data_IF_373297990011
#
_entry.id   IF_373297990011
#
_cell.length_a   1.000
_cell.length_b   1.000
_cell.length_c   1.000
_cell.angle_alpha   90.00
_cell.angle_beta   90.00
_cell.angle_gamma   90.00
#
_symmetry.space_group_name_H-M   'P 1'
#
loop_
_entity.id
_entity.type
_entity.pdbx_description
1 polymer ?
#
# COMPACT_ATOMS: atom_id res chain seq x y z
N UNK A 1 -2.11 -2.05 3.54
CA UNK A 1 -0.87 -0.68 3.14
C UNK A 1 -0.15 -0.35 4.11
N UNK A 2 0.27 1.50 4.02
CA UNK A 2 0.86 2.08 5.28
C UNK A 2 2.55 1.46 5.55
N UNK A 3 2.90 2.60 6.22
CA UNK A 3 4.74 2.54 6.46
C UNK A 3 4.64 0.94 7.12
N UNK A 4 3.91 0.26 7.82
CA UNK A 4 3.91 -0.89 8.28
C UNK A 4 4.13 -2.14 7.03
N UNK A 5 4.15 -2.00 5.83
CA UNK A 5 4.65 -2.69 4.67
C UNK A 5 6.21 -2.62 5.01
N UNK A 6 6.48 -1.49 5.05
CA UNK A 6 8.17 -0.87 4.80
C UNK A 6 8.98 -1.70 5.76
N UNK A 7 8.54 -1.12 7.18
CA UNK A 7 9.13 -1.16 8.55
C UNK A 7 9.98 0.00 8.45
N UNK A 8 10.82 -0.17 9.90
CA UNK A 8 11.62 1.19 10.10
C UNK A 8 12.94 0.49 9.88
N UNK A 9 13.07 -0.61 10.11
CA UNK A 9 14.28 -2.03 9.41
C UNK A 9 13.75 -2.21 8.04
N UNK A 10 14.49 -2.88 7.50
CA UNK A 10 14.35 -4.16 6.61
C UNK A 10 14.08 -5.84 7.42
N UNK A 11 14.15 -5.70 8.32
CA UNK A 11 13.64 -6.79 9.07
C UNK A 11 13.09 -6.82 9.65
N UNK A 12 11.89 -5.26 10.20
CA UNK A 12 11.17 -5.24 10.87
C UNK A 12 10.06 -5.09 9.87
N UNK A 13 10.06 -4.96 7.80
CA UNK A 13 9.31 -5.34 7.14
C UNK A 13 7.98 -6.49 7.61
N UNK A 14 6.64 -5.87 6.80
CA UNK A 14 5.72 -6.85 6.94
C UNK A 14 5.83 -8.54 6.01
N UNK A 15 6.00 -9.29 6.58
CA UNK A 15 6.96 -10.46 5.71
C UNK A 15 5.45 -11.08 5.89
N UNK A 16 4.83 -11.13 4.63
CA UNK A 16 3.48 -11.81 5.01
C UNK A 16 3.81 -13.81 4.54
N UNK A 17 5.13 -13.99 4.41
CA UNK A 17 5.21 -15.47 4.64
C UNK A 17 5.20 -16.24 5.98
N UNK A 18 5.27 -14.88 7.00
CA UNK A 18 5.58 -15.32 8.39
C UNK A 18 3.83 -15.21 8.89
N UNK A 19 2.86 -14.80 7.64
CA UNK A 19 1.43 -15.25 8.53
C UNK A 19 0.71 -16.36 7.89
N UNK A 20 1.78 -17.34 7.81
CA UNK A 20 0.74 -18.35 6.50
C UNK A 20 1.23 -19.59 7.73
N UNK A 21 0.30 -20.67 7.55
CA UNK A 21 -0.57 -21.69 8.67
C UNK A 21 -0.58 -21.33 9.86
N UNK A 22 -0.55 -21.58 11.13
CA UNK A 22 -1.25 -22.32 12.54
C UNK A 22 -0.91 -20.87 12.97
N UNK A 23 -1.84 -20.06 13.66
CA UNK A 23 -1.44 -18.46 14.18
C UNK A 23 -0.80 -18.54 15.25
N UNK A 24 -0.74 -19.92 16.39
CA UNK A 24 0.07 -20.05 17.36
C UNK A 24 1.45 -20.23 17.31
N UNK A 25 1.67 -20.56 16.01
CA UNK A 25 3.01 -20.45 15.86
C UNK A 25 3.83 -19.61 14.79
N UNK A 26 3.05 -18.36 14.57
CA UNK A 26 3.45 -17.19 13.89
C UNK A 26 4.46 -16.25 14.77
N UNK A 27 5.35 -15.76 14.34
CA UNK A 27 6.31 -14.70 15.04
C UNK A 27 5.24 -13.80 15.56
N UNK A 28 5.95 -12.98 16.44
CA UNK A 28 5.75 -11.42 16.53
C UNK A 28 6.84 -10.39 15.79
N UNK A 29 6.19 -9.87 15.20
CA UNK A 29 7.19 -8.15 14.59
C UNK A 29 6.88 -7.12 15.58
N UNK A 30 7.85 -6.35 16.15
CA UNK A 30 7.93 -5.47 16.90
C UNK A 30 8.52 -4.03 15.73
N UNK A 31 7.97 -3.36 15.45
CA UNK A 31 8.31 -2.16 14.68
C UNK A 31 8.24 -0.75 15.65
N UNK A 32 9.14 0.16 15.88
CA UNK A 32 8.97 1.10 16.39
C UNK A 32 8.80 2.64 15.32
N UNK A 33 6.92 2.78 15.48
CA UNK A 33 6.38 3.73 14.96
C UNK A 33 6.56 5.10 15.27
N UNK A 34 7.58 5.31 15.89
CA UNK A 34 7.58 7.30 16.77
C UNK A 34 9.03 7.94 16.69
N UNK A 35 9.70 7.58 15.62
CA UNK A 35 10.83 8.53 15.90
C UNK A 35 10.30 9.82 15.19
N UNK A 36 9.82 9.88 14.54
CA UNK A 36 9.03 11.35 13.61
C UNK A 36 7.74 11.93 14.64
N UNK A 37 6.98 10.63 15.62
CA UNK A 37 5.49 11.42 16.42
C UNK A 37 6.01 10.99 17.95
N UNK A 38 7.20 11.45 18.59
CA UNK A 38 7.89 11.33 19.83
C UNK A 38 6.22 11.28 20.75
N UNK A 39 5.27 12.36 20.46
CA UNK A 39 4.53 12.41 21.56
C UNK A 39 3.29 11.38 21.53
N UNK A 40 3.61 10.55 20.31
CA UNK A 40 3.02 8.80 21.20
C UNK A 40 3.09 8.48 22.20
N UNK A 41 1.77 8.13 23.32
CA UNK A 41 1.89 7.32 24.27
C UNK A 41 2.61 5.55 24.11
N UNK A 42 2.79 5.03 23.11
CA UNK A 42 2.91 3.90 22.48
C UNK A 42 3.71 3.81 21.26
N UNK A 43 5.25 4.12 21.90
CA UNK A 43 5.87 4.27 20.30
C UNK A 43 6.62 2.64 19.80
N UNK A 44 6.27 1.30 20.36
CA UNK A 44 6.30 0.80 19.75
C UNK A 44 5.07 -0.18 19.42
N UNK A 45 5.06 -0.89 18.20
CA UNK A 45 4.06 -1.55 17.16
C UNK A 45 4.58 -3.17 17.69
N UNK A 46 3.59 -4.07 18.25
CA UNK A 46 3.57 -5.54 18.63
C UNK A 46 2.28 -5.95 17.74
N UNK A 47 2.89 -6.46 16.23
CA UNK A 47 2.17 -7.64 15.20
C UNK A 47 2.37 -8.73 15.73
N UNK A 48 1.09 -9.44 16.16
CA UNK A 48 1.28 -11.07 16.63
C UNK A 48 1.05 -11.70 15.37
N UNK A 49 1.11 -10.90 13.85
CA UNK A 49 0.35 -11.72 12.50
C UNK A 49 -0.73 -12.78 12.57
N UNK A 50 -1.40 -12.93 13.68
CA UNK A 50 -2.55 -13.25 13.88
C UNK A 50 -3.89 -13.19 12.93
N UNK A 51 -3.61 -11.85 12.00
CA UNK A 51 -4.13 -11.32 10.80
C UNK A 51 -2.98 -10.74 10.24
N UNK A 52 -3.09 -12.05 8.66
CA UNK A 52 -2.42 -12.28 7.61
C UNK A 52 -3.48 -11.91 6.69
N UNK A 53 -2.47 -11.75 5.39
CA UNK A 53 -3.27 -11.94 4.22
C UNK A 53 -4.26 -12.98 3.99
N UNK A 54 -3.81 -14.08 4.21
CA UNK A 54 -5.13 -14.85 3.97
C UNK A 54 -6.54 -14.33 4.85
N UNK A 55 -6.12 -14.53 6.05
CA UNK A 55 -7.57 -13.24 6.64
C UNK A 55 -7.99 -12.50 6.34
N UNK A 56 -7.04 -11.61 5.49
CA UNK A 56 -7.89 -10.28 4.69
C UNK A 56 -8.52 -10.40 3.51
N UNK A 57 -7.96 -11.90 2.70
CA UNK A 57 -8.68 -12.04 1.77
C UNK A 57 -10.01 -12.56 2.08
N UNK A 58 -10.20 -13.84 2.80
CA UNK A 58 -11.45 -14.40 3.36
C UNK A 58 -12.10 -12.93 3.66
N UNK A 59 -11.34 -12.17 4.78
CA UNK A 59 -12.41 -10.55 4.77
C UNK A 59 -12.80 -10.15 3.58
N UNK A 60 -12.26 -10.11 2.54
CA UNK A 60 -12.57 -9.28 1.46
C UNK A 60 -13.58 -10.04 0.40
N UNK A 61 -13.53 -11.04 0.88
CA UNK A 61 -14.60 -11.88 -0.18
C UNK A 61 -15.77 -12.01 1.02
N UNK A 62 -15.83 -11.88 2.23
CA UNK A 62 -17.30 -12.30 3.33
C UNK A 62 -17.75 -10.67 3.10
N UNK A 63 -17.06 -9.35 2.69
CA UNK A 63 -17.93 -8.19 2.20
C UNK A 63 -17.81 -7.52 1.01
N UNK A 64 -17.52 -8.36 -0.08
CA UNK A 64 -17.81 -8.58 -1.61
C UNK A 64 -16.55 -7.61 -1.58
N UNK A 65 -15.56 -7.65 -1.22
CA UNK A 65 -14.73 -6.48 -1.21
C UNK A 65 -13.35 -7.12 -2.64
N UNK A 66 -12.95 -6.57 -3.50
CA UNK A 66 -11.46 -6.98 -4.12
C UNK A 66 -10.40 -6.95 -3.13
N UNK A 67 -9.45 -7.61 -2.56
CA UNK A 67 -8.55 -7.44 -2.04
C UNK A 67 -6.84 -7.05 -2.66
N UNK A 68 -6.75 -6.20 -1.46
CA UNK A 68 -5.44 -5.28 -2.58
C UNK A 68 -4.60 -5.41 -1.45
N UNK A 69 -3.42 -6.43 -1.77
CA UNK A 69 -2.16 -6.08 -0.90
C UNK A 69 -1.09 -5.85 -1.65
N UNK A 70 -0.62 -4.53 -0.30
CA UNK A 70 0.81 -3.65 -0.49
C UNK A 70 2.25 -4.70 -0.14
N UNK A 71 3.05 -4.69 -1.27
CA UNK A 71 3.95 -5.53 -0.32
C UNK A 71 5.55 -4.27 -0.81
N UNK A 72 6.44 -5.00 0.29
CA UNK A 72 8.03 -4.06 0.05
C UNK A 72 8.49 -4.08 -1.08
N UNK A 73 9.31 -2.82 -1.40
CA UNK A 73 10.03 -3.09 -2.70
C UNK A 73 11.90 -3.63 -1.99
N UNK A 74 12.33 -3.30 -1.12
CA UNK A 74 13.46 -3.30 -0.86
C UNK A 74 13.76 -2.18 -0.26
N UNK A 75 12.81 -1.19 0.16
CA UNK A 75 13.12 -0.05 1.13
C UNK A 75 12.33 -0.51 2.27
N UNK A 76 13.20 0.10 3.43
CA UNK A 76 12.71 0.60 4.89
C UNK A 76 11.84 1.91 4.77
N UNK A 77 11.17 2.20 5.65
CA UNK A 77 9.87 3.65 5.51
C UNK A 77 11.03 4.76 5.75
N UNK A 78 11.04 5.67 4.98
CA UNK A 78 11.99 6.70 4.50
C UNK A 78 11.51 7.95 5.39
N UNK A 79 10.39 7.95 6.09
CA UNK A 79 10.48 8.82 6.96
C UNK A 79 10.80 8.30 8.32
N UNK A 80 10.59 6.76 8.56
CA UNK A 80 10.72 6.05 10.18
C UNK A 80 12.19 5.51 10.06
N UNK A 81 12.74 5.64 9.20
CA UNK A 81 13.87 4.24 9.20
C UNK A 81 15.28 5.14 10.28
N UNK A 82 15.88 3.83 10.84
CA UNK A 82 16.82 3.77 11.61
C UNK A 82 18.33 4.36 10.83
N UNK A 83 18.69 4.53 9.42
CA UNK A 83 19.63 4.94 8.69
C UNK A 83 19.72 4.35 6.93
N UNK A 84 20.05 4.78 5.92
CA UNK A 84 19.98 4.84 4.84
C UNK A 84 20.34 3.54 4.27
N UNK A 85 21.31 3.14 5.03
CA UNK A 85 21.78 1.65 5.66
C UNK A 85 21.18 0.04 5.17
N UNK A 86 19.75 0.75 5.52
CA UNK A 86 18.45 -0.30 5.42
C UNK A 86 18.00 -0.48 4.30
N UNK A 87 18.26 0.06 3.21
CA UNK A 87 17.36 -0.33 2.01
C UNK A 87 18.72 -1.43 1.64
N UNK A 88 17.61 -2.24 0.73
CA UNK A 88 18.77 -3.32 -0.15
C UNK A 88 18.97 -3.27 -1.42
N UNK A 89 20.29 -3.51 -1.70
CA UNK A 89 20.97 -3.39 -3.01
C UNK A 89 19.82 -3.55 -3.91
N UNK A 90 19.52 -3.46 -5.14
CA UNK A 90 19.04 -3.82 -6.11
C UNK A 90 19.40 -4.84 -7.32
N UNK A 91 20.16 -5.64 -6.61
CA UNK A 91 20.97 -6.61 -7.59
C UNK A 91 20.61 -7.54 -6.38
N UNK A 92 20.04 -7.49 -4.92
CA UNK A 92 19.43 -8.25 -4.23
C UNK A 92 18.13 -8.18 -4.16
N UNK A 93 17.40 -7.79 -4.93
CA UNK A 93 15.83 -7.97 -4.93
C UNK A 93 14.82 -9.06 -4.96
N UNK A 94 15.69 -10.13 -5.85
CA UNK A 94 15.28 -11.50 -6.47
C UNK A 94 14.25 -12.05 -5.22
N UNK A 95 14.74 -11.93 -4.03
CA UNK A 95 13.64 -12.58 -2.72
C UNK A 95 12.68 -11.89 -2.56
N UNK A 96 12.37 -10.56 -2.47
CA UNK A 96 11.32 -9.77 -2.41
C UNK A 96 10.18 -9.36 -3.97
N UNK A 97 11.12 -9.92 -5.17
CA UNK A 97 10.14 -10.23 -6.21
C UNK A 97 9.89 -11.81 -6.18
N UNK A 98 10.60 -12.25 -5.68
CA UNK A 98 9.77 -13.97 -5.13
C UNK A 98 8.52 -13.77 -4.32
N UNK A 99 8.60 -12.95 -3.34
CA UNK A 99 7.43 -12.62 -2.26
C UNK A 99 6.58 -12.20 -2.79
N UNK A 100 6.57 -11.48 -4.17
CA UNK A 100 5.47 -10.69 -5.00
C UNK A 100 4.96 -12.34 -5.65
N UNK A 101 5.50 -12.48 -6.54
CA UNK A 101 5.12 -13.65 -7.45
C UNK A 101 4.15 -15.03 -6.33
N UNK A 102 5.34 -15.13 -5.22
CA UNK A 102 4.25 -16.43 -4.49
C UNK A 102 3.13 -16.02 -3.95
N UNK A 103 2.90 -14.84 -3.82
CA UNK A 103 1.72 -14.23 -3.05
C UNK A 103 0.71 -13.97 -4.02
N UNK A 104 1.07 -13.82 -5.20
CA UNK A 104 -0.08 -13.86 -6.67
C UNK A 104 -0.22 -15.99 -6.65
N UNK A 105 0.54 -16.46 -6.58
CA UNK A 105 0.44 -18.13 -6.69
C UNK A 105 -0.38 -18.44 -5.48
N UNK A 106 0.10 -17.59 -4.31
CA UNK A 106 -0.75 -18.34 -2.97
C UNK A 106 -2.28 -17.98 -2.97
N UNK A 107 -3.00 -16.53 -3.36
CA UNK A 107 -3.81 -15.71 -3.98
C UNK A 107 -4.73 -17.13 -4.66
N UNK A 108 -4.18 -16.76 -5.76
CA UNK A 108 -4.68 -17.50 -7.22
C UNK A 108 -4.13 -19.21 -7.73
N UNK A 109 -3.00 -19.12 -7.50
CA UNK A 109 -2.31 -20.77 -8.17
C UNK A 109 -3.42 -21.94 -7.60
N UNK A 110 -3.44 -22.71 -8.18
CA UNK A 110 -4.28 -24.28 -8.49
C UNK A 110 -3.85 -24.96 -6.52
N UNK A 111 -4.59 -26.09 -6.59
CA UNK A 111 -4.01 -26.41 -5.25
C UNK A 111 -2.55 -27.55 -5.84
N UNK A 112 -2.50 -27.47 -6.72
CA UNK A 112 -1.45 -28.22 -7.08
C UNK A 112 0.03 -27.55 -7.54
N UNK A 113 -0.26 -26.33 -6.80
CA UNK A 113 1.03 -25.20 -7.13
C UNK A 113 1.53 -25.68 -5.33
N UNK A 114 2.52 -24.87 -5.60
CA UNK A 114 3.21 -25.04 -3.88
C UNK A 114 2.62 -24.06 -3.21
N UNK A 115 2.22 -22.59 -3.63
CA UNK A 115 1.24 -21.58 -2.34
C UNK A 115 -0.12 -22.03 -2.58
N UNK A 116 -0.65 -22.50 -3.72
CA UNK A 116 -1.84 -22.67 -3.88
C UNK A 116 -2.25 -23.52 -2.96
N UNK A 117 -1.52 -24.57 -2.75
CA UNK A 117 -1.75 -25.92 -1.87
C UNK A 117 -1.34 -25.04 -0.29
N UNK A 118 -0.72 -24.31 -0.08
CA UNK A 118 -0.58 -23.94 1.33
C UNK A 118 -1.66 -23.09 1.97
N UNK A 119 -2.20 -22.59 0.84
CA UNK A 119 -4.00 -21.98 1.07
C UNK A 119 -4.84 -22.94 1.02
N UNK A 120 -4.82 -23.94 0.37
CA UNK A 120 -6.29 -25.07 0.56
C UNK A 120 -6.22 -25.72 1.89
N UNK A 121 -4.91 -25.88 2.29
CA UNK A 121 -4.25 -26.45 3.60
C UNK A 121 -4.78 -25.39 4.95
N UNK A 122 -4.36 -24.00 4.76
CA UNK A 122 -5.15 -23.00 5.52
C UNK A 122 -6.71 -23.12 5.43
N UNK A 123 -7.63 -24.01 4.76
CA UNK A 123 -8.89 -24.25 4.39
C UNK A 123 -9.87 -23.32 3.55
N UNK A 124 -8.66 -22.85 2.73
CA UNK A 124 -9.38 -22.54 1.59
C UNK A 124 -8.98 -22.72 0.04
N UNK A 125 -9.67 -23.65 -0.42
CA UNK A 125 -9.04 -24.54 -1.95
C UNK A 125 -9.26 -23.47 -3.00
N UNK A 126 -10.25 -22.95 -3.08
CA UNK A 126 -10.42 -21.42 -4.00
C UNK A 126 -9.70 -20.47 -4.21
N UNK A 127 -9.51 -19.74 -5.43
CA UNK A 127 -9.00 -18.86 -5.73
C UNK A 127 -9.72 -17.38 -5.27
N UNK A 128 -8.60 -16.75 -4.53
CA UNK A 128 -9.26 -15.21 -3.80
C UNK A 128 -9.24 -14.32 -5.08
N UNK A 129 -9.12 -14.60 -6.69
CA UNK A 129 -9.16 -13.78 -7.39
C UNK A 129 -8.60 -12.83 -7.16
N UNK A 130 -7.87 -12.67 -6.91
CA UNK A 130 -6.55 -11.03 -6.42
C UNK A 130 -6.39 -10.90 -8.06
N UNK A 131 -6.52 -9.18 -8.08
CA UNK A 131 -6.68 -8.79 -8.99
C UNK A 131 -5.43 -7.75 -8.99
N UNK A 132 -5.29 -6.98 -7.81
CA UNK A 132 -4.17 -6.23 -8.03
C UNK A 132 -3.13 -6.09 -7.05
N UNK A 133 -1.84 -5.63 -7.30
CA UNK A 133 -0.73 -5.76 -6.25
C UNK A 133 -0.01 -4.32 -6.18
N UNK A 134 -0.08 -4.39 -5.57
CA UNK A 134 0.79 -3.00 -5.21
C UNK A 134 2.32 -3.00 -4.39
N UNK A 135 3.43 -2.46 -5.09
CA UNK A 135 4.64 -2.06 -4.86
C UNK A 135 4.96 -1.53 -3.86
N UNK A 136 5.71 -1.71 -3.02
CA UNK A 136 6.10 -0.06 -2.11
C UNK A 136 5.13 0.64 -1.67
N UNK A 137 5.13 1.71 -0.69
CA UNK A 137 4.51 2.68 -0.18
C UNK A 137 5.41 4.14 0.45
N UNK A 138 4.48 4.86 -0.03
CA UNK A 138 4.76 6.69 0.19
C UNK A 138 6.02 6.14 -0.31
N UNK A 139 6.78 5.56 -1.06
CA UNK A 139 8.43 5.75 -1.62
C UNK A 139 8.59 7.33 -2.11
N UNK A 140 9.88 7.74 -1.90
CA UNK A 140 9.83 8.70 -2.99
C UNK A 140 11.31 8.85 -3.54
N UNK A 141 11.73 9.74 -4.53
CA UNK A 141 13.07 9.86 -5.14
C UNK A 141 13.58 8.56 -6.08
N UNK A 142 14.53 8.59 -6.71
CA UNK A 142 15.05 7.99 -7.77
C UNK A 142 15.54 6.21 -7.24
N UNK A 143 15.57 6.37 -5.79
CA UNK A 143 15.62 5.07 -5.31
C UNK A 143 14.13 3.66 -5.72
N UNK A 144 13.46 4.44 -5.57
CA UNK A 144 11.85 3.54 -5.74
C UNK A 144 11.55 3.26 -7.19
N UNK A 145 12.00 4.00 -8.28
CA UNK A 145 11.63 3.31 -9.83
C UNK A 145 12.89 2.46 -10.11
N UNK A 146 13.96 2.43 -9.65
CA UNK A 146 14.93 1.28 -9.34
C UNK A 146 14.42 0.43 -9.73
N UNK A 147 13.34 0.42 -8.29
CA UNK A 147 13.24 -1.45 -7.59
C UNK A 147 12.20 -1.34 -8.02
N UNK A 148 11.23 -0.60 -8.14
CA UNK A 148 10.11 -1.08 -8.97
C UNK A 148 10.03 -1.97 -10.20
N UNK A 149 10.76 -0.86 -11.16
CA UNK A 149 10.85 -1.64 -12.34
C UNK A 149 11.31 -3.39 -12.53
N UNK A 150 11.75 -3.98 -11.57
CA UNK A 150 12.37 -5.32 -11.75
C UNK A 150 10.98 -6.03 -11.27
N UNK A 151 10.25 -5.39 -10.58
CA UNK A 151 9.00 -6.70 -9.91
C UNK A 151 7.88 -5.88 -11.02
N UNK A 152 7.43 -5.08 -11.64
CA UNK A 152 6.96 -5.22 -12.95
C UNK A 152 7.33 -6.12 -14.06
N UNK A 153 8.63 -6.27 -14.52
CA UNK A 153 8.82 -6.86 -15.36
C UNK A 153 8.63 -8.43 -15.08
N UNK A 154 8.92 -8.82 -13.68
CA UNK A 154 9.07 -10.19 -13.57
C UNK A 154 7.30 -10.39 -13.33
N UNK A 155 6.35 -9.66 -12.44
CA UNK A 155 4.80 -9.78 -12.85
C UNK A 155 4.63 -10.04 -13.95
N UNK A 156 4.75 -8.69 -14.80
CA UNK A 156 4.16 -8.37 -16.29
C UNK A 156 4.49 -10.06 -17.11
N UNK A 157 5.94 -10.95 -16.86
CA UNK A 157 5.87 -12.02 -17.17
C UNK A 157 5.27 -13.18 -17.00
N UNK A 158 4.71 -13.48 -15.62
CA UNK A 158 4.45 -14.36 -14.98
C UNK A 158 2.93 -14.15 -15.07
N UNK A 159 2.19 -13.22 -14.74
CA UNK A 159 0.90 -12.80 -14.34
C UNK A 159 0.56 -11.69 -14.82
N UNK A 160 -0.20 -11.64 -16.06
CA UNK A 160 0.27 -10.29 -17.34
C UNK A 160 -1.24 -9.57 -16.88
N UNK A 161 -1.93 -10.46 -16.32
CA UNK A 161 -3.62 -10.35 -16.09
C UNK A 161 -3.71 -9.30 -14.89
N UNK A 162 -2.69 -9.58 -13.94
CA UNK A 162 -2.19 -8.75 -12.71
C UNK A 162 -2.42 -7.49 -13.10
N UNK A 163 -3.16 -6.68 -11.98
CA UNK A 163 -2.95 -5.00 -12.53
C UNK A 163 -2.09 -4.34 -11.19
N UNK A 164 -1.07 -3.43 -11.44
CA UNK A 164 0.11 -3.77 -10.71
C UNK A 164 0.25 -1.89 -10.58
N UNK A 165 0.37 -1.78 -9.11
CA UNK A 165 0.16 -0.20 -8.47
C UNK A 165 1.12 0.18 -7.98
N UNK A 166 1.72 1.62 -8.75
CA UNK A 166 3.00 2.09 -8.17
C UNK A 166 2.72 3.52 -7.41
N UNK A 167 3.85 3.60 -6.30
CA UNK A 167 3.32 5.37 -5.59
C UNK A 167 3.56 6.30 -6.30
N UNK A 168 3.37 7.61 -6.27
CA UNK A 168 3.94 8.72 -6.32
C UNK A 168 4.28 9.64 -5.20
N UNK A 169 4.70 8.69 -4.55
CA UNK A 169 5.51 9.61 -3.17
C UNK A 169 4.15 9.45 -2.04
N UNK A 170 4.90 10.19 -0.79
CA UNK A 170 4.18 10.67 0.19
C UNK A 170 2.95 11.37 0.05
N UNK A 171 3.07 12.43 -1.06
CA UNK A 171 2.55 13.61 -1.26
C UNK A 171 1.64 13.73 -2.41
N UNK A 172 1.11 14.57 -2.86
CA UNK A 172 -0.05 14.76 -4.06
C UNK A 172 0.46 15.95 -4.72
N UNK A 173 1.24 16.42 -4.35
CA UNK A 173 2.19 17.67 -5.29
C UNK A 173 3.78 17.45 -4.57
N UNK A 174 4.28 18.43 -5.58
CA UNK A 174 5.66 18.91 -5.54
C UNK A 174 6.44 17.98 -6.35
N UNK A 175 8.02 18.52 -5.47
CA UNK A 175 9.13 17.45 -6.60
C UNK A 175 9.21 15.98 -6.58
N UNK A 176 8.65 15.57 -5.55
CA UNK A 176 8.58 13.69 -5.33
C UNK A 176 7.29 13.48 -6.14
N UNK A 177 6.10 13.95 -6.50
CA UNK A 177 4.93 13.37 -6.64
C UNK A 177 5.32 13.74 -8.72
N UNK A 178 5.78 15.53 -8.86
CA UNK A 178 6.24 15.34 -10.04
C UNK A 178 7.12 14.99 -11.10
N UNK A 179 8.21 14.05 -10.13
CA UNK A 179 9.10 13.03 -10.50
C UNK A 179 8.68 11.86 -10.69
N UNK A 180 8.05 11.44 -9.78
CA UNK A 180 7.18 9.62 -9.92
C UNK A 180 6.37 9.65 -10.57
N UNK A 181 5.25 10.47 -10.97
CA UNK A 181 4.07 10.38 -11.86
C UNK A 181 4.57 9.88 -13.54
N UNK A 182 5.32 10.89 -13.99
CA UNK A 182 6.11 10.25 -15.18
C UNK A 182 6.84 9.16 -15.38
N UNK A 183 7.86 8.42 -13.96
CA UNK A 183 8.29 7.19 -13.99
C UNK A 183 7.02 5.97 -13.75
N UNK A 184 6.24 6.26 -13.14
CA UNK A 184 4.94 5.58 -13.43
C UNK A 184 4.40 5.35 -14.57
N UNK A 185 3.93 6.30 -15.52
CA UNK A 185 4.02 5.92 -17.01
C UNK A 185 5.06 5.63 -17.38
N UNK A 186 6.22 5.56 -17.33
CA UNK A 186 7.15 4.75 -18.05
C UNK A 186 7.51 3.34 -17.56
N UNK A 187 7.10 3.28 -16.51
CA UNK A 187 6.84 1.31 -16.16
C UNK A 187 5.59 0.77 -16.48
N UNK A 188 4.37 2.03 -17.35
CA UNK A 188 3.68 1.23 -17.54
C UNK A 188 3.01 0.07 -16.51
N UNK A 189 2.79 0.99 -15.34
CA UNK A 189 1.72 0.68 -14.33
C UNK A 189 0.61 0.73 -14.56
N UNK A 190 -0.66 0.02 -13.85
CA UNK A 190 -1.34 0.06 -14.29
C UNK A 190 -2.54 1.54 -13.02
N UNK A 191 -1.93 1.69 -12.10
CA UNK A 191 -2.62 2.54 -10.87
C UNK A 191 -1.05 3.49 -10.71
N UNK A 192 -1.85 4.40 -9.97
CA UNK A 192 -1.07 5.34 -9.15
C UNK A 192 -1.27 5.76 -7.78
N UNK A 193 -0.85 5.02 -7.15
CA UNK A 193 -1.20 5.51 -5.88
C UNK A 193 -0.66 6.95 -5.37
N UNK A 194 -1.68 7.68 -4.75
CA UNK A 194 -1.78 9.18 -4.50
C UNK A 194 -2.40 9.41 -2.84
N UNK A 195 -1.48 9.44 -2.34
CA UNK A 195 -1.50 9.69 -0.82
C UNK A 195 -1.42 11.25 -0.29
N UNK A 196 -2.52 11.45 0.06
CA UNK A 196 -2.57 13.39 0.39
C UNK A 196 -3.25 13.71 1.81
N UNK A 197 -2.42 14.05 3.07
CA UNK A 197 -2.83 14.81 4.55
C UNK A 197 -2.75 16.03 4.19
N UNK A 198 -4.05 16.53 3.75
CA UNK A 198 -4.10 18.10 3.88
C UNK A 198 -5.12 19.48 4.47
N UNK A 199 -4.96 20.12 4.47
CA UNK A 199 -5.67 21.55 5.29
C UNK A 199 -7.02 21.33 4.56
N UNK A 200 -8.52 21.68 5.40
CA UNK A 200 -9.66 21.64 4.86
C UNK A 200 -9.95 22.61 3.72
N UNK A 201 -8.97 23.94 3.54
CA UNK A 201 -8.72 24.32 2.48
C UNK A 201 -8.76 23.95 1.31
N UNK A 202 -7.27 22.88 1.17
CA UNK A 202 -6.91 22.43 0.41
C UNK A 202 -8.10 21.21 -0.33
N UNK A 203 -8.52 20.43 0.57
CA UNK A 203 -9.59 19.54 0.14
C UNK A 203 -10.88 20.47 -0.85
N UNK A 204 -11.78 21.55 -0.34
CA UNK A 204 -12.66 22.25 -0.96
C UNK A 204 -11.89 22.64 -1.98
N UNK A 205 -10.77 23.41 -2.23
CA UNK A 205 -10.28 23.66 -3.37
C UNK A 205 -9.40 22.64 -4.68
N UNK A 206 -9.45 21.37 -3.80
CA UNK A 206 -8.85 20.24 -4.96
C UNK A 206 -10.02 19.64 -5.30
N UNK A 207 -11.44 19.97 -4.74
CA UNK A 207 -12.50 18.95 -5.83
C UNK A 207 -12.52 18.78 -7.20
N UNK A 208 -11.79 19.40 -8.41
CA UNK A 208 -11.34 19.36 -9.88
C UNK A 208 -10.36 18.93 -9.89
N UNK A 209 -9.01 18.76 -8.89
CA UNK A 209 -7.99 17.87 -8.89
C UNK A 209 -7.78 16.71 -10.35
N UNK A 210 -8.89 15.88 -10.67
CA UNK A 210 -8.83 15.11 -11.17
C UNK A 210 -9.49 14.91 -12.91
N UNK A 211 -10.09 16.64 -12.92
CA UNK A 211 -10.60 16.70 -13.95
C UNK A 211 -10.01 16.69 -15.35
N UNK A 212 -8.47 17.26 -14.93
CA UNK A 212 -7.56 17.43 -16.02
C UNK A 212 -6.74 16.17 -16.17
N UNK A 213 -6.76 15.33 -15.55
CA UNK A 213 -5.89 14.10 -15.35
C UNK A 213 -6.17 13.60 -17.10
N UNK A 214 -4.93 12.92 -17.58
CA UNK A 214 -5.24 12.16 -18.70
C UNK A 214 -6.16 10.52 -18.58
N UNK A 215 -6.77 10.30 -19.52
CA UNK A 215 -7.62 9.09 -19.37
C UNK A 215 -7.13 7.80 -20.06
N UNK A 216 -5.99 8.23 -21.15
CA UNK A 216 -5.74 7.13 -21.44
C UNK A 216 -4.11 6.91 -20.88
N UNK A 217 -3.60 7.31 -19.36
CA UNK A 217 -2.66 6.93 -19.20
C UNK A 217 -2.89 6.04 -17.42
N UNK A 218 -2.14 5.85 -16.79
CA UNK A 218 -2.50 4.61 -15.20
C UNK A 218 -3.54 5.44 -15.03
N UNK A 219 -4.55 4.75 -14.15
CA UNK A 219 -5.89 5.51 -13.46
C UNK A 219 -4.66 5.61 -11.81
N UNK A 220 -5.72 6.00 -10.82
CA UNK A 220 -5.52 6.56 -9.87
C UNK A 220 -6.42 5.86 -8.72
N UNK A 221 -5.23 5.10 -7.74
CA UNK A 221 -6.00 4.71 -6.81
C UNK A 221 -5.43 6.23 -5.59
N UNK A 222 -6.65 6.66 -4.93
CA UNK A 222 -6.35 7.48 -3.82
C UNK A 222 -6.34 6.49 -2.98
N UNK A 223 -5.06 6.24 -1.99
CA UNK A 223 -4.67 4.69 -1.80
C UNK A 223 -4.96 5.83 0.08
N UNK A 224 -4.20 7.17 0.27
CA UNK A 224 -4.44 7.10 1.82
C UNK A 224 -4.77 8.85 2.17
N UNK A 225 -5.51 9.10 2.32
CA UNK A 225 -6.15 10.43 2.39
C UNK A 225 -6.93 10.97 3.62
N UNK A 226 -6.84 12.02 4.31
CA UNK A 226 -7.90 12.48 5.22
C UNK A 226 -7.41 14.23 5.57
N UNK A 227 -8.79 14.77 5.75
CA UNK A 227 -8.28 15.89 6.18
C UNK A 227 -7.82 16.36 7.31
N UNK A 228 -6.63 17.46 7.19
CA UNK A 228 -6.22 17.38 8.77
C UNK A 228 -5.85 19.04 9.11
N UNK A 229 -6.97 19.61 9.61
CA UNK A 229 -6.49 21.24 10.27
C UNK A 229 -4.78 20.92 11.21
N UNK A 230 -4.51 21.85 11.25
CA UNK A 230 -3.26 22.26 11.88
C UNK A 230 -3.42 22.08 12.95
N UNK A 231 -4.42 21.77 14.12
CA UNK A 231 -4.49 20.75 15.23
C UNK A 231 -4.99 19.51 14.97
N UNK A 232 -4.82 19.11 13.97
CA UNK A 232 -5.36 18.14 13.88
C UNK A 232 -6.35 17.07 14.20
N UNK A 233 -7.02 17.42 14.61
CA UNK A 233 -8.81 17.41 15.20
C UNK A 233 -9.34 17.04 14.43
N UNK A 234 -10.52 16.12 14.24
CA UNK A 234 -11.48 15.56 13.74
C UNK A 234 -12.75 16.21 13.73
N UNK A 235 -13.09 17.07 12.82
CA UNK A 235 -14.69 17.92 12.93
C UNK A 235 -15.37 17.63 11.97
N UNK A 236 -16.69 18.10 12.48
CA UNK A 236 -17.79 17.97 11.31
C UNK A 236 -16.95 18.87 10.10
N UNK A 237 -16.30 19.84 10.14
CA UNK A 237 -15.66 20.59 9.31
C UNK A 237 -15.04 19.82 8.06
N UNK A 238 -14.05 19.07 8.96
CA UNK A 238 -13.48 18.18 8.24
C UNK A 238 -13.83 16.56 6.93
N UNK A 239 -15.04 16.72 7.82
CA UNK A 239 -15.89 15.96 7.11
C UNK A 239 -16.40 16.10 6.14
N UNK A 240 -17.03 17.46 5.80
CA UNK A 240 -17.80 18.35 5.22
C UNK A 240 -16.58 18.58 3.92
N UNK A 241 -15.77 19.15 4.53
CA UNK A 241 -14.25 18.83 3.24
C UNK A 241 -14.09 17.42 2.51
N UNK A 242 -14.21 16.89 3.04
CA UNK A 242 -13.54 15.13 2.50
C UNK A 242 -15.01 15.09 1.52
N UNK A 243 -16.15 15.20 1.87
CA UNK A 243 -17.27 14.57 1.12
C UNK A 243 -17.23 15.65 0.04
N UNK A 244 -16.75 17.07 -0.19
CA UNK A 244 -17.06 17.88 -1.24
C UNK A 244 -15.51 17.05 -1.92
N UNK A 245 -14.84 16.71 -1.43
CA UNK A 245 -13.35 15.90 -2.32
C UNK A 245 -14.07 15.19 -3.31
N UNK A 246 -14.73 14.12 -2.17
CA UNK A 246 -15.18 12.89 -2.82
C UNK A 246 -15.99 12.81 -3.74
N UNK A 247 -16.62 13.69 -4.10
CA UNK A 247 -17.59 14.12 -5.25
C UNK A 247 -16.85 14.47 -6.61
N UNK A 248 -15.48 14.94 -6.43
CA UNK A 248 -14.43 14.71 -7.51
C UNK A 248 -13.92 13.71 -7.74
N UNK A 249 -13.62 12.52 -6.66
CA UNK A 249 -13.32 11.42 -7.23
C UNK A 249 -14.27 10.79 -7.61
N UNK A 250 -15.38 10.53 -7.19
CA UNK A 250 -16.80 10.29 -8.33
C UNK A 250 -17.26 10.43 -9.98
N UNK A 251 -16.99 11.85 -9.65
CA UNK A 251 -17.44 12.65 -10.90
C UNK A 251 -16.37 11.61 -11.91
N UNK A 252 -14.85 11.65 -11.28
CA UNK A 252 -14.09 11.20 -12.57
C UNK A 252 -13.68 10.13 -12.17
N UNK A 253 -14.72 9.07 -11.71
CA UNK A 253 -14.52 7.56 -11.30
C UNK A 253 -13.86 6.95 -13.01
N UNK A 254 -13.82 7.53 -14.14
CA UNK A 254 -12.75 6.82 -15.17
C UNK A 254 -11.41 6.86 -15.03
N UNK A 255 -10.62 7.68 -13.99
CA UNK A 255 -9.45 8.36 -13.91
C UNK A 255 -9.18 7.56 -12.39
N UNK A 256 -10.29 7.95 -11.51
CA UNK A 256 -10.14 7.89 -9.99
C UNK A 256 -11.01 5.47 -10.17
N UNK A 257 -9.94 5.02 -10.31
CA UNK A 257 -10.56 3.37 -10.00
C UNK A 257 -10.71 3.18 -8.64
N UNK A 258 -10.31 3.65 -8.24
CA UNK A 258 -10.11 2.53 -6.62
C UNK A 258 -9.43 4.15 -5.82
N UNK A 259 -10.10 4.28 -3.98
CA UNK A 259 -9.88 5.19 -2.94
C UNK A 259 -10.38 4.33 -1.97
N UNK A 260 -9.19 4.83 -0.82
CA UNK A 260 -9.63 3.84 0.29
C UNK A 260 -9.16 5.79 1.57
N UNK A 261 -9.86 5.50 2.58
CA UNK A 261 -9.94 6.65 3.68
C UNK A 261 -8.35 6.25 4.88
N UNK A 262 -7.97 7.07 5.06
CA UNK A 262 -6.37 6.53 6.38
C UNK A 262 -6.35 7.81 7.03
N UNK A 263 -6.10 7.27 8.86
CA UNK A 263 -6.99 5.36 8.86
C UNK A 263 -8.43 5.75 9.44
N UNK A 264 -9.35 4.31 9.19
CA UNK A 264 -10.29 4.39 8.94
C UNK A 264 -10.58 4.38 10.41
N UNK A 265 -9.90 3.59 11.30
CA UNK A 265 -9.87 3.71 12.74
C UNK A 265 -8.59 3.54 13.31
N UNK A 266 -8.84 4.70 14.45
CA UNK A 266 -7.75 5.18 15.70
C UNK A 266 -8.66 4.84 16.82
N UNK A 267 -7.30 4.62 17.86
CA UNK A 267 -8.23 4.23 19.34
C UNK A 267 -7.60 6.19 20.24
N UNK A 268 -8.80 6.31 20.33
CA UNK A 268 -8.86 7.85 20.51
C UNK A 268 -7.69 7.91 21.31
N UNK A 269 -7.09 6.98 22.74
CA UNK A 269 -6.41 7.29 23.28
C UNK A 269 -4.75 7.48 22.95
N UNK A 270 -4.49 7.07 21.68
CA UNK A 270 -3.70 6.77 21.18
C UNK A 270 -2.69 8.03 20.53
N UNK A 271 -3.88 8.73 20.04
CA UNK A 271 -3.80 9.83 18.99
C UNK A 271 -3.25 11.30 19.85
#
# INVERSE_FOLDING_TARGET
>A
GGCIVEGTTIATRYQWKNTVGPVENRPINISRWNYTFPHKKFPDYYQSYGLGFFEYFQLSEDIGAEPLPVLNCGLSCQFENEGMDQHVPVDKLQPYIDDALDLIEFANGPITSQWGKVRADMGHPASFNLKFIAIGNEQWGPLYPERLEPFVKAIRAKYPEIKIIGSSGPDSEGKDFEYLWPEMKRLKVDLVDEHFYRSPEWFLNSAKRYDSYDRQGPKVFAGEYACHPTNRENSFLTALCEAAFMTGLERNADVVELCTYAPLFAHVDAW
#
